data_IF_750246214026
#
_entry.id   IF_750246214026
#
_cell.length_a   1.000
_cell.length_b   1.000
_cell.length_c   1.000
_cell.angle_alpha   90.00
_cell.angle_beta   90.00
_cell.angle_gamma   90.00
#
_symmetry.space_group_name_H-M   'P 1'
#
loop_
_entity.id
_entity.type
_entity.pdbx_description
1 polymer ?
#
# COMPACT_ATOMS: atom_id res chain seq x y z
N UNK A 1 -14.42 13.07 11.89
CA UNK A 1 -14.51 12.03 11.77
C UNK A 1 -14.90 11.20 10.66
N UNK A 2 -13.85 9.92 10.69
CA UNK A 2 -13.88 9.51 9.12
C UNK A 2 -15.11 8.27 9.72
N UNK A 3 -16.03 8.05 8.56
CA UNK A 3 -16.93 7.14 8.76
C UNK A 3 -16.24 6.18 8.50
N UNK A 4 -16.95 4.91 8.93
CA UNK A 4 -16.55 3.33 9.07
C UNK A 4 -16.27 2.91 7.07
N UNK A 5 -17.19 3.64 6.36
CA UNK A 5 -17.68 3.15 5.05
C UNK A 5 -15.96 3.95 4.37
N UNK A 6 -15.66 4.63 4.69
CA UNK A 6 -14.54 5.37 4.34
C UNK A 6 -12.94 4.68 4.68
N UNK A 7 -13.04 4.38 5.44
CA UNK A 7 -11.81 3.55 6.41
C UNK A 7 -11.90 2.16 5.14
N UNK A 8 -13.19 1.53 5.21
CA UNK A 8 -13.25 0.00 4.18
C UNK A 8 -13.02 0.41 2.78
N UNK A 9 -13.91 1.35 2.19
CA UNK A 9 -13.53 1.74 0.74
C UNK A 9 -11.55 2.44 0.92
N UNK A 10 -11.27 2.79 1.68
CA UNK A 10 -9.78 3.43 1.42
C UNK A 10 -8.89 2.00 1.40
N UNK A 11 -9.30 0.73 2.44
CA UNK A 11 -8.72 -0.15 2.71
C UNK A 11 -8.83 -0.92 1.10
N UNK A 12 -10.07 -1.57 0.63
CA UNK A 12 -10.63 -2.20 -0.57
C UNK A 12 -9.47 -1.21 -1.92
N UNK A 13 -9.23 0.25 -1.93
CA UNK A 13 -8.74 0.71 -2.71
C UNK A 13 -7.45 0.50 -2.13
N UNK A 14 -6.46 0.57 -1.53
CA UNK A 14 -5.53 0.49 -1.28
C UNK A 14 -5.11 -1.25 -1.71
N UNK A 15 -5.79 -2.29 -1.22
CA UNK A 15 -5.65 -3.53 -1.29
C UNK A 15 -5.19 -4.06 -3.06
N UNK A 16 -6.71 -3.06 -3.45
CA UNK A 16 -6.41 -3.49 -5.26
C UNK A 16 -5.26 -2.45 -6.30
N UNK A 17 -5.06 -1.39 -5.71
CA UNK A 17 -3.57 -0.47 -6.36
C UNK A 17 -2.72 -1.40 -5.65
N UNK A 18 -2.24 -2.25 -4.36
CA UNK A 18 -1.43 -2.88 -4.27
C UNK A 18 -0.71 -4.25 -5.28
N UNK A 19 -2.13 -4.46 -5.35
CA UNK A 19 -2.60 -6.19 -6.57
C UNK A 19 -1.62 -5.54 -7.57
N UNK A 20 -2.49 -4.31 -8.30
CA UNK A 20 -2.43 -4.65 -9.77
C UNK A 20 -0.93 -3.49 -9.70
N UNK A 21 -0.89 -2.70 -8.57
CA UNK A 21 0.12 -1.23 -9.36
C UNK A 21 1.19 -1.67 -7.51
N UNK A 22 1.43 -2.59 -7.40
CA UNK A 22 2.24 -2.62 -6.30
C UNK A 22 4.03 -1.84 -6.55
N UNK A 23 3.97 -2.56 -7.83
CA UNK A 23 5.34 -2.45 -7.96
C UNK A 23 6.42 -0.76 -8.51
N UNK A 24 4.83 0.12 -8.79
CA UNK A 24 5.08 1.22 -8.70
C UNK A 24 4.44 1.99 -7.09
N UNK A 25 4.22 1.40 -6.21
CA UNK A 25 4.35 1.73 -4.97
C UNK A 25 2.69 2.71 -4.67
N UNK A 26 2.12 2.67 -5.54
CA UNK A 26 0.45 3.42 -5.58
C UNK A 26 -0.41 3.62 -4.17
N UNK A 27 -0.39 2.41 -3.72
CA UNK A 27 -0.81 1.93 -3.02
C UNK A 27 -0.80 2.74 -1.40
N UNK A 28 0.08 3.06 -1.01
CA UNK A 28 1.33 3.69 -0.08
C UNK A 28 0.75 5.45 -0.10
N UNK A 29 1.03 6.06 -1.56
CA UNK A 29 0.55 7.10 -1.53
C UNK A 29 -0.81 7.39 -1.08
N UNK A 30 -1.93 6.54 -1.64
CA UNK A 30 -3.18 6.58 -0.91
C UNK A 30 -3.35 6.25 0.49
N UNK A 31 -2.54 5.97 1.52
CA UNK A 31 -2.63 6.25 2.84
C UNK A 31 -1.97 7.85 3.17
N UNK A 32 -1.13 8.29 2.55
CA UNK A 32 -0.08 8.76 3.08
C UNK A 32 1.29 8.56 3.57
N UNK A 33 1.97 7.17 2.45
CA UNK A 33 3.15 7.40 2.88
C UNK A 33 4.05 7.45 1.25
N UNK A 34 4.24 9.14 1.45
CA UNK A 34 4.60 9.38 0.29
C UNK A 34 6.44 9.31 0.50
N UNK A 35 6.99 9.02 1.50
CA UNK A 35 8.77 8.61 1.26
C UNK A 35 8.64 7.36 1.36
N UNK A 36 7.84 6.07 1.53
CA UNK A 36 7.57 4.94 0.96
C UNK A 36 7.49 4.41 -0.71
N UNK A 37 5.88 5.09 -0.86
CA UNK A 37 5.69 5.42 -2.42
C UNK A 37 6.81 6.24 -3.49
N UNK A 38 7.69 6.87 -2.97
CA UNK A 38 8.80 7.56 -3.34
C UNK A 38 9.84 6.73 -3.79
N UNK A 39 10.27 5.75 -2.41
CA UNK A 39 11.28 4.86 -2.41
C UNK A 39 11.30 3.52 -3.31
N UNK A 40 9.37 2.93 -3.51
CA UNK A 40 9.28 2.06 -4.22
C UNK A 40 9.73 2.95 -5.65
N UNK A 41 9.05 3.51 -6.29
CA UNK A 41 8.77 4.39 -7.69
C UNK A 41 10.76 4.50 -7.98
N UNK A 42 11.58 5.15 -6.59
CA UNK A 42 13.49 5.36 -7.25
C UNK A 42 13.55 4.12 -7.74
N UNK A 43 12.93 2.64 -6.53
CA UNK A 43 14.23 1.39 -6.82
C UNK A 43 13.25 0.87 -7.98
N UNK A 44 12.10 1.41 -8.68
CA UNK A 44 11.72 0.36 -9.86
C UNK A 44 12.77 1.77 -11.25
N UNK A 45 12.71 2.87 -10.74
CA UNK A 45 13.14 3.43 -12.48
C UNK A 45 14.46 3.07 -11.64
N UNK A 46 15.49 2.95 -11.24
CA UNK A 46 17.17 3.33 -11.11
C UNK A 46 17.26 1.74 -11.35
N UNK A 47 16.25 0.62 -10.99
CA UNK A 47 16.83 -0.39 -11.74
C UNK A 47 16.33 -0.62 -13.06
N UNK A 48 16.29 0.01 -14.02
CA UNK A 48 15.70 0.16 -14.89
C UNK A 48 14.02 -0.95 -14.81
N UNK A 49 13.54 -0.74 -14.40
CA UNK A 49 12.30 -1.84 -13.88
C UNK A 49 12.74 -2.98 -13.14
N UNK A 50 13.73 -3.29 -13.14
CA UNK A 50 14.46 -4.86 -12.66
C UNK A 50 13.71 -4.76 -11.34
N UNK A 51 14.09 -4.42 -10.46
CA UNK A 51 13.86 -4.00 -8.95
C UNK A 51 12.00 -3.95 -8.75
N UNK A 52 11.51 -3.90 -9.68
CA UNK A 52 9.62 -3.54 -9.73
C UNK A 52 9.84 -5.22 -9.58
N UNK A 53 10.15 -6.35 -9.59
CA UNK A 53 9.53 -7.54 -9.42
C UNK A 53 9.89 -7.68 -7.97
N UNK A 54 10.62 -7.50 -7.41
CA UNK A 54 10.93 -7.29 -5.91
C UNK A 54 9.86 -6.67 -4.97
N UNK A 55 9.64 -5.34 -5.53
CA UNK A 55 8.68 -4.45 -5.18
C UNK A 55 7.45 -4.51 -5.65
N UNK A 56 7.05 -5.40 -7.03
CA UNK A 56 5.32 -5.84 -7.22
C UNK A 56 5.23 -7.21 -6.69
N UNK A 57 6.37 -8.06 -5.89
CA UNK A 57 6.13 -8.76 -5.16
C UNK A 57 5.60 -8.60 -3.45
N UNK A 58 6.27 -7.45 -3.02
CA UNK A 58 6.25 -7.02 -2.04
C UNK A 58 4.49 -5.76 -1.47
N UNK A 59 4.38 -5.28 -3.07
CA UNK A 59 2.73 -4.23 -3.34
C UNK A 59 1.53 -5.95 -3.51
N UNK A 60 1.99 -7.09 -4.32
CA UNK A 60 1.28 -7.91 -3.93
C UNK A 60 1.19 -8.75 -2.57
N UNK A 61 2.05 -8.87 -1.62
CA UNK A 61 1.87 -9.55 -0.34
C UNK A 61 0.89 -7.73 0.56
N UNK A 62 1.36 -6.81 0.70
CA UNK A 62 0.48 -5.90 1.25
C UNK A 62 -0.96 -5.70 0.47
N UNK A 63 -0.93 -5.61 -0.79
CA UNK A 63 -2.38 -5.63 -0.74
C UNK A 63 -3.39 -6.49 -1.12
N UNK A 64 -2.86 -7.94 -0.69
CA UNK A 64 -3.94 -9.18 -0.19
C UNK A 64 -3.94 -8.94 1.38
N UNK A 65 -2.90 -8.63 2.34
CA UNK A 65 -2.70 -8.14 3.35
C UNK A 65 -3.65 -7.32 3.78
N UNK A 66 -3.77 -6.13 3.14
CA UNK A 66 -5.00 -5.22 3.37
C UNK A 66 -6.52 -5.41 3.26
N UNK A 67 -6.29 -6.08 1.98
CA UNK A 67 -7.84 -7.05 2.14
C UNK A 67 -8.32 -8.11 2.92
N UNK A 68 -7.11 -8.88 3.81
CA UNK A 68 -7.76 -9.58 4.62
C UNK A 68 -7.88 -9.19 6.19
N UNK A 69 -7.31 -8.07 6.10
CA UNK A 69 -7.15 -7.18 7.50
C UNK A 69 -8.92 -6.66 7.50
N UNK A 70 -9.37 -6.85 8.75
CA UNK A 70 -10.50 -6.18 9.40
C UNK A 70 -10.24 -4.19 9.74
N UNK A 71 -11.35 -3.97 9.06
CA UNK A 71 -11.68 -2.57 8.73
C UNK A 71 -10.88 -1.62 10.03
N UNK A 72 -11.00 -2.20 11.15
CA UNK A 72 -10.49 -1.68 12.43
C UNK A 72 -9.27 -2.12 12.73
N UNK A 73 -8.65 -3.36 12.27
CA UNK A 73 -6.83 -3.30 12.53
C UNK A 73 -6.39 -2.51 11.34
N UNK A 74 -7.11 -2.41 10.47
CA UNK A 74 -6.30 -1.75 9.22
C UNK A 74 -5.93 -0.12 9.73
N UNK A 75 -7.45 0.41 10.31
CA UNK A 75 -7.03 1.92 10.52
C UNK A 75 -6.15 2.13 11.73
N UNK A 76 -5.96 1.20 12.94
CA UNK A 76 -5.12 0.85 13.57
C UNK A 76 -3.68 1.01 13.18
N UNK A 77 -3.48 -0.28 12.22
CA UNK A 77 -1.67 -0.21 11.90
C UNK A 77 -1.42 0.54 10.77
N UNK A 78 -2.83 1.05 9.97
CA UNK A 78 -1.89 1.91 8.35
C UNK A 78 -2.68 3.46 8.34
N UNK A 79 -3.80 3.48 9.57
CA UNK A 79 -3.94 5.18 9.59
C UNK A 79 -3.37 6.06 10.88
N UNK A 80 -3.67 4.92 11.80
CA UNK A 80 -3.72 5.82 13.25
C UNK A 80 -1.40 5.26 13.19
N UNK A 81 -1.13 4.25 13.02
CA UNK A 81 0.28 4.27 13.79
C UNK A 81 1.29 3.80 12.66
N UNK A 82 0.82 4.60 11.09
CA UNK A 82 1.63 4.51 10.18
C UNK A 82 2.12 3.75 9.33
N UNK A 83 2.07 2.32 9.88
CA UNK A 83 3.07 1.45 9.66
C UNK A 83 3.27 1.36 8.02
N UNK A 84 4.72 1.76 7.64
CA UNK A 84 5.08 2.12 6.20
C UNK A 84 5.51 0.72 5.78
N UNK A 85 5.48 -0.49 5.66
CA UNK A 85 5.77 -1.78 5.07
C UNK A 85 5.48 -3.00 5.43
N UNK A 86 4.88 -4.02 4.85
CA UNK A 86 4.54 -5.43 5.74
C UNK A 86 4.04 -5.38 6.96
#
# INVERSE_FOLDING_TARGET
MTNSSDISSKKIAAGILGILLGSLGVHKFLLGYNTEGIIMLVVTLVTCGFGGIVMGVIGLVEGIMYLIKSDQEFQETYIDNKKGWL
#
